data_IF_666555410640
#
_entry.id   IF_666555410640
#
_cell.length_a   1.000
_cell.length_b   1.000
_cell.length_c   1.000
_cell.angle_alpha   90.00
_cell.angle_beta   90.00
_cell.angle_gamma   90.00
#
_symmetry.space_group_name_H-M   'P 1'
#
loop_
_entity.id
_entity.type
_entity.pdbx_description
1 polymer ?
#
# COMPACT_ATOMS: atom_id res chain seq x y z
N UNK A 1 20.77 -34.61 16.79
CA UNK A 1 20.45 -33.34 16.05
C UNK A 1 21.23 -32.77 15.39
N UNK A 2 21.31 -32.61 13.71
CA UNK A 2 22.27 -32.04 13.06
C UNK A 2 21.82 -31.29 13.15
N UNK A 3 22.44 -29.75 13.63
CA UNK A 3 21.76 -28.32 13.90
C UNK A 3 22.19 -27.45 12.71
N UNK A 4 22.40 -28.21 11.21
CA UNK A 4 22.62 -27.28 10.55
C UNK A 4 21.86 -27.68 9.22
N UNK A 5 20.36 -27.77 8.71
CA UNK A 5 19.96 -28.05 8.09
C UNK A 5 20.72 -27.50 6.55
N UNK A 6 20.76 -28.42 5.88
CA UNK A 6 20.72 -28.26 4.64
C UNK A 6 20.72 -26.86 4.04
N UNK A 7 20.81 -25.93 3.38
CA UNK A 7 20.82 -24.53 2.95
C UNK A 7 19.68 -24.30 1.71
N UNK A 8 20.07 -25.76 0.76
CA UNK A 8 19.84 -26.01 -0.38
C UNK A 8 18.15 -26.61 -0.70
N UNK A 9 17.86 -27.44 0.58
CA UNK A 9 16.21 -27.53 1.12
C UNK A 9 15.61 -26.51 1.88
N UNK A 10 16.09 -25.93 2.01
CA UNK A 10 15.20 -24.21 2.50
C UNK A 10 14.40 -23.86 1.39
N UNK A 11 14.76 -23.80 -0.32
CA UNK A 11 14.16 -23.12 -1.44
C UNK A 11 12.44 -24.04 -1.65
N UNK A 12 12.85 -25.23 -0.79
CA UNK A 12 11.32 -26.38 -1.32
C UNK A 12 10.31 -25.95 -0.17
N UNK A 13 10.56 -25.24 0.81
CA UNK A 13 9.91 -25.33 2.00
C UNK A 13 9.27 -23.67 1.71
N UNK A 14 7.72 -23.72 1.49
CA UNK A 14 7.00 -22.64 1.10
C UNK A 14 7.26 -21.08 1.52
N UNK A 15 6.79 -20.14 1.16
CA UNK A 15 7.08 -19.34 1.96
C UNK A 15 5.85 -18.77 2.38
N UNK A 16 5.51 -18.24 3.31
CA UNK A 16 4.79 -18.18 4.04
C UNK A 16 4.06 -16.70 4.10
N UNK A 17 3.00 -17.00 3.42
CA UNK A 17 1.95 -15.63 2.89
C UNK A 17 2.16 -15.15 1.77
N UNK A 18 3.16 -15.88 0.54
CA UNK A 18 3.69 -15.77 -0.11
C UNK A 18 2.02 -15.61 -1.32
N UNK A 19 1.81 -15.05 -2.31
CA UNK A 19 0.69 -14.98 -3.05
C UNK A 19 1.19 -15.44 -4.43
N UNK A 20 0.76 -16.32 -5.30
CA UNK A 20 1.54 -16.76 -6.68
C UNK A 20 0.17 -16.44 -8.10
N UNK A 21 -0.23 -15.31 -8.04
CA UNK A 21 -1.28 -14.85 -8.68
C UNK A 21 -0.69 -14.19 -10.15
N UNK A 22 -1.03 -14.28 -11.10
CA UNK A 22 -0.35 -13.43 -12.43
C UNK A 22 -1.31 -12.28 -13.34
N UNK A 23 -1.04 -11.68 -14.05
CA UNK A 23 -1.70 -10.90 -14.88
C UNK A 23 -3.27 -11.55 -14.94
N UNK A 24 -3.15 -12.38 -15.29
CA UNK A 24 -4.78 -13.61 -16.32
C UNK A 24 -5.86 -13.58 -15.18
N UNK A 25 -4.79 -14.00 -13.67
CA UNK A 25 -6.26 -13.95 -12.25
C UNK A 25 -6.39 -12.41 -11.98
N UNK A 26 -6.20 -11.33 -12.51
CA UNK A 26 -6.71 -10.66 -12.32
C UNK A 26 -7.91 -10.29 -12.86
N UNK A 27 -9.31 -10.07 -12.14
CA UNK A 27 -10.57 -9.83 -12.24
C UNK A 27 -11.12 -8.36 -12.01
N UNK A 28 -11.34 -7.70 -12.81
CA UNK A 28 -11.58 -6.40 -12.88
C UNK A 28 -12.67 -5.58 -12.22
N UNK A 29 -12.60 -4.99 -11.54
CA UNK A 29 -13.76 -4.67 -10.50
C UNK A 29 -14.19 -5.42 -9.51
N UNK A 30 -13.09 -6.55 -8.69
CA UNK A 30 -12.95 -7.02 -7.55
C UNK A 30 -12.66 -6.04 -6.35
N UNK A 31 -12.87 -5.98 -5.57
CA UNK A 31 -12.93 -5.08 -4.34
C UNK A 31 -12.50 -5.75 -3.19
N UNK A 32 -11.87 -5.88 -2.06
CA UNK A 32 -11.11 -5.86 -0.98
C UNK A 32 -11.10 -5.06 0.73
N UNK A 33 -11.90 -5.22 1.61
CA UNK A 33 -11.51 -4.40 2.99
C UNK A 33 -10.54 -4.97 3.79
N UNK A 34 -9.62 -3.63 3.83
CA UNK A 34 -8.49 -4.53 5.36
C UNK A 34 -9.58 -4.11 6.72
N UNK A 35 -8.64 -5.15 7.23
CA UNK A 35 -8.62 -4.70 8.53
C UNK A 35 -8.93 -3.20 9.19
N UNK A 36 -9.35 -2.81 10.04
CA UNK A 36 -8.98 -1.80 11.18
C UNK A 36 -7.86 -2.08 11.60
N UNK A 37 -7.02 -0.56 11.64
CA UNK A 37 -5.65 -0.28 12.55
C UNK A 37 -6.00 1.42 12.70
N UNK A 38 -5.96 1.26 14.28
CA UNK A 38 -5.48 3.03 14.86
C UNK A 38 -4.37 3.40 15.08
N UNK A 39 -3.81 4.46 14.97
CA UNK A 39 -2.36 4.95 14.54
C UNK A 39 -2.33 5.68 15.72
N UNK A 40 -1.37 4.97 15.96
CA UNK A 40 -0.53 5.31 18.11
C UNK A 40 0.47 7.11 17.35
N UNK A 41 0.64 6.98 18.64
CA UNK A 41 1.71 8.44 18.65
C UNK A 41 3.15 7.49 18.16
N UNK A 42 3.42 6.61 19.31
CA UNK A 42 4.87 6.55 18.60
C UNK A 42 5.30 5.45 17.57
N UNK A 43 4.28 5.37 16.72
CA UNK A 43 4.44 4.51 15.48
C UNK A 43 4.53 6.05 14.30
N UNK A 44 3.40 6.88 14.43
CA UNK A 44 3.85 8.51 13.75
C UNK A 44 4.74 9.00 13.86
N UNK A 45 5.58 9.22 15.15
CA UNK A 45 7.29 9.44 15.52
C UNK A 45 7.88 9.32 14.89
N UNK A 46 8.02 7.82 14.87
CA UNK A 46 9.12 6.83 14.62
C UNK A 46 8.93 6.90 13.12
N UNK A 47 8.06 6.99 12.33
CA UNK A 47 7.73 7.21 10.93
C UNK A 47 8.60 8.62 10.41
N UNK A 48 7.84 9.78 11.53
CA UNK A 48 8.68 11.17 11.00
C UNK A 48 10.46 11.14 11.47
N UNK A 49 10.76 10.74 12.09
CA UNK A 49 12.25 10.47 12.41
C UNK A 49 13.20 9.95 11.50
N UNK A 50 12.09 8.69 10.39
CA UNK A 50 12.85 7.86 9.25
C UNK A 50 12.56 8.44 8.22
N UNK A 51 11.91 9.40 7.56
CA UNK A 51 12.00 10.13 6.70
C UNK A 51 12.24 11.79 7.02
N UNK A 52 12.37 12.02 8.07
CA UNK A 52 13.02 13.23 8.38
C UNK A 52 12.22 14.76 8.59
N UNK A 53 10.28 14.25 8.07
CA UNK A 53 9.59 14.73 8.51
C UNK A 53 9.11 15.80 9.98
N UNK A 54 9.72 16.58 9.77
CA UNK A 54 9.81 17.27 10.86
C UNK A 54 9.00 18.74 10.98
N UNK A 55 8.01 18.67 9.93
CA UNK A 55 7.25 19.75 9.84
C UNK A 55 6.44 20.03 11.14
N UNK A 56 6.54 21.40 11.34
CA UNK A 56 5.21 21.61 13.23
C UNK A 56 3.93 21.29 13.23
N UNK A 57 3.47 21.10 12.56
CA UNK A 57 2.08 20.17 11.78
C UNK A 57 1.95 18.83 12.70
N UNK A 58 3.57 18.16 12.06
CA UNK A 58 3.44 17.01 12.90
C UNK A 58 4.29 16.28 13.91
N UNK A 59 5.01 17.11 14.12
CA UNK A 59 6.07 16.96 15.18
C UNK A 59 6.56 18.07 16.56
N UNK A 60 5.71 19.45 16.59
CA UNK A 60 5.56 20.44 17.39
C UNK A 60 4.15 20.45 17.88
N UNK A 61 4.21 19.71 19.34
CA UNK A 61 2.72 20.06 19.92
C UNK A 61 2.18 21.00 19.89
N UNK A 62 2.73 21.89 20.91
CA UNK A 62 2.48 24.18 21.28
C UNK A 62 2.26 23.90 19.79
N UNK A 63 2.99 24.10 19.01
CA UNK A 63 2.66 25.09 17.69
C UNK A 63 1.31 24.44 17.06
N UNK A 64 1.10 23.06 16.84
CA UNK A 64 -0.13 22.75 16.50
C UNK A 64 -1.00 22.88 16.94
N UNK A 65 -1.57 23.18 18.47
CA UNK A 65 -2.51 23.48 18.86
C UNK A 65 -2.60 24.36 19.65
N UNK A 66 -1.57 25.41 19.17
CA UNK A 66 -1.62 27.07 19.36
C UNK A 66 -1.46 27.57 17.78
N UNK A 67 -1.10 27.37 17.16
CA UNK A 67 -1.15 28.20 16.09
C UNK A 67 -1.97 27.56 14.69
N UNK A 68 -1.57 25.76 15.03
CA UNK A 68 -1.82 24.96 14.00
C UNK A 68 -3.43 25.19 13.92
N UNK A 69 -3.90 24.94 11.93
CA UNK A 69 -5.33 25.07 11.26
C UNK A 69 -6.22 24.18 12.51
N UNK A 70 -5.50 22.70 12.76
CA UNK A 70 -6.36 21.88 13.55
C UNK A 70 -6.51 22.30 15.22
N UNK A 71 -5.87 22.49 15.73
CA UNK A 71 -5.48 22.32 16.60
C UNK A 71 -5.04 21.36 17.52
N UNK A 72 -4.15 20.41 16.93
CA UNK A 72 -3.51 19.76 17.23
C UNK A 72 -2.53 19.23 16.07
N UNK A 73 -1.81 17.69 16.30
CA UNK A 73 -0.71 17.15 15.81
C UNK A 73 -1.76 16.45 14.44
N UNK A 74 -0.85 16.50 13.21
CA UNK A 74 -1.63 15.68 12.49
C UNK A 74 -0.38 14.49 12.63
N UNK A 75 -1.26 13.18 11.53
CA UNK A 75 -0.64 12.24 11.07
C UNK A 75 0.63 12.60 10.06
N UNK A 76 1.67 12.63 9.77
CA UNK A 76 2.11 13.13 8.05
C UNK A 76 1.39 11.81 7.17
N UNK A 77 0.76 12.52 5.64
CA UNK A 77 0.55 12.33 5.22
C UNK A 77 0.83 10.70 4.15
N UNK A 78 2.26 11.00 3.99
CA UNK A 78 3.57 9.95 3.91
C UNK A 78 2.83 8.79 4.79
N UNK A 79 2.98 8.85 6.16
CA UNK A 79 2.81 7.84 6.78
C UNK A 79 1.08 7.12 6.72
N UNK A 80 0.35 8.42 6.46
CA UNK A 80 -1.23 7.63 6.10
C UNK A 80 -1.64 6.90 4.67
N UNK A 81 -0.32 7.49 3.70
CA UNK A 81 -0.37 6.69 2.31
C UNK A 81 0.20 5.36 2.36
N UNK A 82 1.99 5.09 3.33
CA UNK A 82 2.15 3.90 2.82
C UNK A 82 1.59 2.86 3.61
N UNK A 83 0.93 3.51 5.25
CA UNK A 83 0.19 2.56 6.09
C UNK A 83 -1.20 1.91 5.34
N UNK A 84 -1.57 3.22 4.55
CA UNK A 84 -2.86 2.69 3.89
C UNK A 84 -3.03 1.30 2.79
N UNK A 85 -2.04 1.45 2.11
CA UNK A 85 -1.65 0.73 0.89
C UNK A 85 -0.64 -0.98 1.84
N UNK A 86 -0.67 -0.26 2.58
CA UNK A 86 0.28 -1.93 3.34
C UNK A 86 -0.70 -2.40 4.10
N UNK A 87 -1.84 -1.70 4.44
CA UNK A 87 -3.22 -2.68 5.03
C UNK A 87 -3.62 -3.95 3.80
N UNK A 88 -3.66 -3.40 2.85
CA UNK A 88 -4.33 -4.20 1.60
C UNK A 88 -3.12 -4.88 0.58
N UNK A 89 -1.84 -4.55 0.89
CA UNK A 89 -0.61 -5.28 0.47
C UNK A 89 -0.79 -6.85 0.44
N UNK A 90 -0.65 -7.46 -0.92
CA UNK A 90 -0.32 -8.43 -0.94
C UNK A 90 1.49 -8.75 -1.38
N UNK A 91 1.98 -9.93 -0.89
CA UNK A 91 3.29 -9.92 -1.22
C UNK A 91 3.03 -11.59 -2.38
N UNK A 92 2.90 -11.27 -3.22
CA UNK A 92 2.37 -11.31 -4.72
C UNK A 92 4.47 -11.35 -5.00
N UNK A 93 4.80 -12.76 -5.49
CA UNK A 93 5.96 -13.07 -6.34
C UNK A 93 6.33 -12.01 -7.53
N UNK A 94 5.13 -12.18 -8.38
CA UNK A 94 4.95 -11.91 -9.59
C UNK A 94 4.27 -10.51 -10.39
N UNK A 95 4.61 -9.43 -9.20
CA UNK A 95 4.12 -7.98 -9.24
C UNK A 95 4.68 -7.18 -8.56
N UNK A 96 5.13 -6.09 -9.21
CA UNK A 96 6.01 -4.71 -8.47
C UNK A 96 5.28 -3.91 -8.89
N UNK A 97 5.54 -2.81 -8.10
CA UNK A 97 5.13 -1.48 -7.99
C UNK A 97 5.65 -0.84 -9.19
N UNK A 98 4.74 0.50 -10.10
CA UNK A 98 5.54 0.62 -11.17
C UNK A 98 4.98 2.44 -10.61
N UNK A 99 4.45 2.27 -10.21
CA UNK A 99 3.94 4.27 -9.90
C UNK A 99 2.44 4.52 -9.05
N UNK A 100 2.10 5.56 -8.90
CA UNK A 100 0.75 5.85 -8.36
C UNK A 100 0.50 7.02 -9.34
N UNK A 101 -0.74 7.35 -9.10
CA UNK A 101 -1.51 8.30 -10.17
C UNK A 101 -2.60 9.24 -8.93
N UNK A 102 -2.87 9.89 -9.19
CA UNK A 102 -4.23 10.63 -8.70
C UNK A 102 -3.92 10.60 -7.30
N UNK A 103 -3.30 10.87 -6.57
CA UNK A 103 -2.29 10.82 -4.99
C UNK A 103 -3.11 12.06 -4.69
N UNK A 104 -3.99 11.87 -3.67
CA UNK A 104 -4.74 13.25 -3.03
C UNK A 104 -5.07 13.07 -1.50
N UNK A 105 -4.85 13.65 -0.67
CA UNK A 105 -4.98 13.96 0.64
C UNK A 105 -5.91 14.66 1.09
N UNK A 106 -7.32 13.90 1.20
CA UNK A 106 -8.67 15.16 1.00
C UNK A 106 -8.98 15.48 2.13
N UNK A 107 -8.64 14.81 3.62
CA UNK A 107 -8.91 14.93 4.60
C UNK A 107 -7.48 14.86 6.10
N UNK A 108 -7.64 15.63 7.32
CA UNK A 108 -6.39 15.47 7.88
C UNK A 108 -6.94 14.35 8.75
N UNK A 109 -5.86 13.66 9.07
CA UNK A 109 -5.71 12.10 9.75
C UNK A 109 -4.85 12.50 11.35
N UNK A 110 -5.48 12.86 12.04
CA UNK A 110 -4.65 12.54 14.00
C UNK A 110 -4.26 11.23 14.28
N UNK A 111 -3.47 11.34 15.28
CA UNK A 111 -3.31 10.42 16.09
C UNK A 111 -4.90 10.01 17.15
N UNK A 112 -4.53 8.60 16.96
CA UNK A 112 -5.93 7.72 17.55
C UNK A 112 -6.88 7.58 16.68
N UNK A 113 -7.07 8.02 15.41
CA UNK A 113 -7.44 7.63 14.24
C UNK A 113 -7.52 6.36 14.08
N UNK A 114 -8.38 5.43 13.71
CA UNK A 114 -8.53 4.61 13.24
C UNK A 114 -8.66 4.40 11.52
N UNK A 115 -8.13 3.92 10.79
CA UNK A 115 -8.20 3.71 9.39
C UNK A 115 -8.05 2.61 8.85
N UNK A 116 -9.31 2.08 7.56
CA UNK A 116 -9.01 0.94 6.99
C UNK A 116 -9.29 0.98 5.36
N UNK A 117 -8.78 0.48 4.92
CA UNK A 117 -8.52 0.66 3.07
C UNK A 117 -9.35 -0.48 2.47
N UNK A 118 -9.87 0.59 1.51
CA UNK A 118 -10.87 -0.50 0.60
C UNK A 118 -9.51 -0.29 -1.04
N UNK A 119 -9.59 -1.22 -1.74
CA UNK A 119 -8.87 -1.73 -2.66
C UNK A 119 -9.50 -2.48 -3.94
N UNK A 120 -10.09 -1.27 -5.11
CA UNK A 120 -10.74 -1.68 -6.14
C UNK A 120 -9.80 -2.06 -7.75
N UNK A 121 -9.78 -3.46 -8.20
CA UNK A 121 -9.34 -2.94 -9.63
C UNK A 121 -10.07 -2.77 -10.62
N UNK A 122 -9.17 -1.89 -11.21
CA UNK A 122 -9.73 -0.77 -11.88
C UNK A 122 -9.42 -1.12 -13.45
N UNK A 123 -8.00 -2.01 -13.87
CA UNK A 123 -8.29 -2.02 -15.34
C UNK A 123 -6.40 -2.73 -15.26
N UNK A 124 -6.51 -3.27 -16.00
CA UNK A 124 -5.15 -3.80 -16.60
C UNK A 124 -5.04 -3.87 -18.38
N UNK A 125 -3.98 -3.67 -18.80
CA UNK A 125 -3.24 -3.68 -20.33
C UNK A 125 -2.15 -4.68 -20.51
N UNK A 126 -2.00 -5.38 -21.46
CA UNK A 126 -0.75 -5.86 -21.78
C UNK A 126 0.39 -4.48 -22.58
N UNK A 127 1.83 -5.10 -21.60
CA UNK A 127 2.57 -3.84 -22.26
C UNK A 127 3.97 -4.49 -22.36
N UNK A 128 4.67 -5.14 -21.69
CA UNK A 128 6.08 -5.62 -22.23
C UNK A 128 5.65 -7.07 -22.75
N UNK A 129 6.55 -7.68 -23.11
CA UNK A 129 7.22 -9.25 -23.52
C UNK A 129 6.43 -10.08 -22.64
N UNK A 130 6.60 -10.13 -21.18
CA UNK A 130 6.58 -10.42 -19.90
C UNK A 130 6.16 -10.35 -19.11
N UNK A 131 5.17 -9.16 -19.16
CA UNK A 131 4.68 -8.48 -17.97
C UNK A 131 3.31 -7.50 -19.02
N UNK A 132 2.31 -7.08 -17.88
CA UNK A 132 1.20 -6.45 -17.96
C UNK A 132 0.84 -5.23 -17.23
N UNK A 133 0.82 -4.03 -17.52
CA UNK A 133 -0.05 -3.18 -16.45
C UNK A 133 -1.18 -3.58 -15.61
N UNK A 134 -1.05 -3.32 -14.66
CA UNK A 134 -1.95 -3.57 -13.59
C UNK A 134 -2.55 -2.52 -12.42
N UNK A 135 -3.78 -1.86 -12.44
CA UNK A 135 -4.21 -0.39 -12.24
C UNK A 135 -5.59 -0.92 -11.34
N UNK A 136 -5.06 -0.61 -9.71
CA UNK A 136 -6.18 -0.49 -8.70
C UNK A 136 -6.16 0.93 -8.01
N UNK A 137 -7.57 1.51 -7.49
CA UNK A 137 -7.14 2.36 -6.78
C UNK A 137 -7.67 1.93 -5.25
N UNK A 138 -6.84 2.61 -4.27
CA UNK A 138 -6.98 2.68 -2.87
C UNK A 138 -7.34 3.99 -2.39
N UNK A 139 -8.66 3.40 -1.59
CA UNK A 139 -9.63 4.53 -0.87
C UNK A 139 -9.54 4.28 0.65
N UNK A 140 -8.32 5.27 1.55
CA UNK A 140 -8.18 5.07 2.86
C UNK A 140 -9.48 5.67 3.77
N UNK A 141 -9.85 5.08 4.40
CA UNK A 141 -10.92 5.81 5.41
C UNK A 141 -10.51 6.38 6.69
N UNK A 142 -11.26 7.03 7.66
CA UNK A 142 -11.13 6.86 8.90
C UNK A 142 -12.23 6.71 9.69
N UNK A 143 -12.23 6.08 11.07
CA UNK A 143 -13.04 6.10 11.80
C UNK A 143 -14.59 5.44 11.31
N UNK A 144 -15.70 6.28 11.03
CA UNK A 144 -17.10 6.18 10.73
C UNK A 144 -17.11 6.25 8.85
N UNK A 145 -16.02 5.90 8.42
CA UNK A 145 -16.04 6.05 6.89
C UNK A 145 -15.79 7.35 6.05
N UNK A 146 -14.96 7.86 6.81
CA UNK A 146 -14.54 9.59 5.83
C UNK A 146 -13.32 9.18 5.57
N UNK A 147 -13.41 9.29 4.05
CA UNK A 147 -12.56 9.13 3.10
C UNK A 147 -11.41 10.45 3.37
N UNK A 148 -10.50 9.63 3.67
CA UNK A 148 -9.04 10.68 3.76
C UNK A 148 -7.57 10.52 2.76
N UNK A 149 -8.00 9.48 2.30
CA UNK A 149 -6.83 9.38 1.11
C UNK A 149 -7.41 8.52 -0.08
N UNK A 150 -7.08 9.26 -1.37
CA UNK A 150 -7.37 8.54 -2.66
C UNK A 150 -6.01 8.10 -3.71
N UNK A 151 -5.61 7.06 -3.67
CA UNK A 151 -4.83 7.07 -5.10
C UNK A 151 -4.99 5.89 -5.91
N UNK A 152 -4.31 6.17 -7.17
CA UNK A 152 -4.58 4.79 -8.14
C UNK A 152 -3.15 4.04 -7.93
N UNK A 153 -2.53 3.01 -7.49
CA UNK A 153 -1.55 2.46 -7.84
C UNK A 153 -1.42 1.73 -9.37
N UNK A 154 -0.19 1.90 -9.73
CA UNK A 154 0.11 1.13 -10.98
C UNK A 154 1.25 0.13 -10.44
N UNK A 155 1.00 -1.43 -11.10
CA UNK A 155 1.85 -2.52 -11.00
C UNK A 155 2.02 -2.94 -12.27
N UNK A 156 3.31 -3.28 -12.32
CA UNK A 156 3.76 -4.39 -13.07
C UNK A 156 3.28 -5.83 -12.76
N UNK A 157 2.91 -6.83 -13.22
CA UNK A 157 2.50 -8.34 -13.19
C UNK A 157 2.75 -9.13 -14.51
N UNK A 158 3.63 -10.02 -13.92
CA UNK A 158 3.79 -11.09 -14.92
C UNK A 158 2.74 -11.86 -15.65
N UNK A 159 3.43 -12.19 -17.21
CA UNK A 159 1.88 -13.54 -17.33
C UNK A 159 2.49 -14.73 -16.80
N UNK A 160 1.43 -15.36 -16.96
CA UNK A 160 1.52 -16.77 -16.65
C UNK A 160 1.70 -17.47 -18.23
N UNK A 161 1.20 -16.50 -19.10
CA UNK A 161 0.94 -17.55 -20.66
C UNK A 161 2.05 -16.05 -21.23
N UNK A 162 3.67 -15.69 -21.18
CA UNK A 162 3.93 -14.98 -22.26
C UNK A 162 3.57 -14.85 -23.69
N UNK A 163 3.36 -16.09 -24.27
CA UNK A 163 3.47 -16.43 -25.47
C UNK A 163 1.47 -16.19 -25.96
N UNK A 164 0.79 -15.61 -24.84
CA UNK A 164 -0.55 -15.18 -25.43
C UNK A 164 -0.87 -13.59 -25.88
N UNK A 165 0.13 -13.03 -25.24
CA UNK A 165 0.65 -11.38 -25.20
C UNK A 165 1.62 -11.06 -26.32
N UNK A 166 2.51 -11.55 -26.65
CA UNK A 166 3.43 -11.55 -27.56
C UNK A 166 2.82 -11.36 -29.48
N UNK A 167 2.65 -9.95 -29.37
CA UNK A 167 2.77 -9.49 -30.84
C UNK A 167 3.49 -10.26 -31.89
N UNK A 168 2.38 -10.57 -32.85
CA UNK A 168 3.19 -11.44 -34.05
C UNK A 168 3.68 -10.27 -34.46
N UNK A 169 5.11 -10.39 -34.58
CA UNK A 169 5.63 -9.51 -35.48
C UNK A 169 5.85 -9.28 -37.16
#
# INVERSE_FOLDING_TARGET
MNPNPDPAKHAEIPIWNAEDWYYEDIVIGHRIRSIRRTISEGESMQFNALVLDMHPYVADEPFARDQGLFGKRLVAGAFVFSAGLGLVATNCLNAFSYGYDKLRFIKPVFIGDTIYTIKTDLDKSPKYKEMGLYRASYEVFKNEGELVLYCEHIQTVKYRHPEHFAKSE
#
